data_IF_290345824458
#
_entry.id   IF_290345824458
#
_cell.length_a   1.000
_cell.length_b   1.000
_cell.length_c   1.000
_cell.angle_alpha   90.00
_cell.angle_beta   90.00
_cell.angle_gamma   90.00
#
_symmetry.space_group_name_H-M   'P 1'
#
loop_
_entity.id
_entity.type
_entity.pdbx_description
1 polymer ?
#
# COMPACT_ATOMS: atom_id res chain seq x y z
N UNK A 1 -2.57 8.99 -21.46
CA UNK A 1 -1.42 8.33 -21.47
C UNK A 1 -0.90 7.56 -20.11
N UNK A 2 -0.04 6.78 -20.36
CA UNK A 2 0.33 5.81 -19.07
C UNK A 2 0.80 6.71 -17.78
N UNK A 3 1.62 8.12 -17.78
CA UNK A 3 1.71 8.93 -16.80
C UNK A 3 0.94 9.11 -16.33
N UNK A 4 -0.88 9.87 -16.48
CA UNK A 4 -1.58 10.60 -15.99
C UNK A 4 -2.34 9.62 -15.24
N UNK A 5 -2.23 8.41 -15.87
CA UNK A 5 -3.00 7.16 -14.84
C UNK A 5 -2.30 6.77 -13.74
N UNK A 6 -0.87 6.77 -14.03
CA UNK A 6 0.13 6.65 -12.55
C UNK A 6 -0.31 7.54 -11.57
N UNK A 7 0.12 8.86 -12.15
CA UNK A 7 -0.40 10.19 -11.54
C UNK A 7 -1.54 10.21 -10.81
N UNK A 8 -2.76 9.84 -11.73
CA UNK A 8 -4.23 9.97 -10.92
C UNK A 8 -4.38 8.91 -9.58
N UNK A 9 -3.53 7.83 -10.01
CA UNK A 9 -3.62 6.39 -8.80
C UNK A 9 -2.43 6.87 -7.66
N UNK A 10 -1.77 7.87 -7.69
CA UNK A 10 -0.86 8.31 -6.70
C UNK A 10 -1.35 8.95 -5.86
N UNK A 11 -2.33 10.37 -6.44
CA UNK A 11 -3.20 11.04 -5.66
C UNK A 11 -4.30 10.39 -5.03
N UNK A 12 -4.95 9.52 -5.56
CA UNK A 12 -6.09 8.69 -4.93
C UNK A 12 -5.31 7.60 -3.42
N UNK A 13 -4.19 6.99 -3.80
CA UNK A 13 -3.15 6.36 -2.97
C UNK A 13 -2.69 6.82 -1.48
N UNK A 14 -2.29 7.82 -1.55
CA UNK A 14 -1.39 9.24 -0.68
C UNK A 14 -2.10 9.25 0.11
N UNK A 15 -3.65 10.08 -0.15
CA UNK A 15 -4.01 10.16 1.46
C UNK A 15 -4.21 8.98 2.02
N UNK A 16 -4.55 7.48 1.88
CA UNK A 16 -4.93 6.14 2.45
C UNK A 16 -3.27 5.98 3.75
N UNK A 17 -2.09 6.05 1.92
CA UNK A 17 -0.64 6.07 3.47
C UNK A 17 -0.76 6.95 4.46
N UNK A 18 -0.86 8.33 4.22
CA UNK A 18 -1.16 9.27 5.16
C UNK A 18 -1.88 9.08 6.50
N UNK A 19 -3.18 8.83 5.77
CA UNK A 19 -3.97 7.77 7.58
C UNK A 19 -3.79 6.85 8.16
N UNK A 20 -3.34 5.96 7.50
CA UNK A 20 -2.53 4.62 8.20
C UNK A 20 -1.07 5.19 9.04
N UNK A 21 -0.21 6.33 8.82
CA UNK A 21 0.89 6.16 9.22
C UNK A 21 0.43 7.55 10.24
N UNK A 22 -0.50 8.26 9.95
CA UNK A 22 -1.03 9.21 11.10
C UNK A 22 -1.95 8.59 12.11
N UNK A 23 -2.50 6.80 12.25
CA UNK A 23 -3.41 6.51 12.96
C UNK A 23 -2.21 5.32 13.73
N UNK A 24 -1.21 5.34 13.35
CA UNK A 24 -0.17 4.77 14.12
C UNK A 24 0.74 5.67 14.76
N UNK A 25 0.72 6.92 14.50
CA UNK A 25 1.88 8.32 14.95
C UNK A 25 0.48 8.66 16.14
N UNK A 26 -0.52 9.00 16.15
CA UNK A 26 -1.46 8.31 17.35
C UNK A 26 -1.20 7.96 18.25
N UNK A 27 -0.66 6.51 18.42
CA UNK A 27 -1.20 5.73 19.48
C UNK A 27 0.40 5.46 19.49
N UNK A 28 1.46 6.46 19.27
CA UNK A 28 3.06 6.49 19.94
C UNK A 28 2.74 7.71 21.23
N UNK A 29 3.46 7.06 22.38
CA UNK A 29 3.63 8.38 23.55
C UNK A 29 4.22 8.69 23.17
N UNK A 30 3.84 10.41 23.29
CA UNK A 30 4.90 11.84 23.54
C UNK A 30 5.64 11.83 24.51
N UNK A 31 5.63 11.42 25.19
CA UNK A 31 6.77 10.95 26.73
C UNK A 31 7.84 10.45 25.66
N UNK A 32 8.42 9.50 24.70
CA UNK A 32 9.15 9.18 24.13
C UNK A 32 9.85 10.40 23.49
N UNK A 33 9.55 11.39 22.82
CA UNK A 33 9.54 11.90 22.03
C UNK A 33 10.66 13.44 23.53
N UNK A 34 9.76 13.57 24.29
CA UNK A 34 10.06 13.95 25.21
C UNK A 34 11.12 13.98 26.22
N UNK A 35 11.42 12.30 26.61
CA UNK A 35 12.55 11.72 26.91
C UNK A 35 13.65 12.15 26.19
N UNK A 36 13.74 11.59 24.80
CA UNK A 36 14.74 12.07 24.22
C UNK A 36 15.25 13.30 24.19
N UNK A 37 14.38 14.44 24.35
CA UNK A 37 15.05 16.20 24.24
C UNK A 37 15.31 16.21 25.62
N UNK A 38 15.05 15.61 26.90
CA UNK A 38 15.56 15.67 28.01
C UNK A 38 16.97 14.96 28.11
N UNK A 39 17.30 13.97 27.30
CA UNK A 39 18.55 13.51 26.96
C UNK A 39 19.40 14.21 26.35
N UNK A 40 19.16 15.28 25.83
CA UNK A 40 19.60 16.64 24.98
C UNK A 40 19.50 16.07 23.36
N UNK A 41 18.76 15.38 23.48
CA UNK A 41 18.58 15.28 21.73
C UNK A 41 17.89 16.54 21.01
N UNK A 42 18.45 16.64 19.57
CA UNK A 42 17.38 18.01 19.36
C UNK A 42 16.62 17.15 18.41
N UNK A 43 15.70 18.33 17.58
CA UNK A 43 13.97 17.70 17.44
C UNK A 43 13.95 17.06 16.26
N UNK A 44 15.13 17.66 15.34
CA UNK A 44 16.08 16.46 14.48
C UNK A 44 16.21 15.41 14.60
N UNK A 45 17.05 15.20 15.40
CA UNK A 45 17.71 13.49 15.94
C UNK A 45 16.23 12.45 16.71
N UNK A 46 15.67 13.70 17.59
CA UNK A 46 14.12 12.75 18.20
C UNK A 46 13.83 12.30 17.25
N UNK A 47 13.02 12.79 15.94
CA UNK A 47 12.69 12.12 14.67
C UNK A 47 13.00 11.57 14.36
N UNK A 48 14.20 11.58 14.16
CA UNK A 48 15.32 10.25 13.11
C UNK A 48 15.40 9.47 13.98
N UNK A 49 15.51 9.40 15.37
CA UNK A 49 15.39 7.82 16.11
C UNK A 49 14.52 7.56 16.74
N UNK A 50 13.78 8.33 16.79
CA UNK A 50 12.01 7.67 18.24
C UNK A 50 11.01 8.01 16.95
N UNK A 51 10.52 9.11 16.08
CA UNK A 51 9.49 8.66 15.89
C UNK A 51 9.68 8.33 14.39
N UNK A 52 10.46 8.67 13.59
CA UNK A 52 10.72 7.68 12.61
C UNK A 52 10.63 5.95 12.45
N UNK A 53 11.86 4.99 13.39
CA UNK A 53 11.36 3.80 13.48
C UNK A 53 10.06 3.49 14.21
N UNK A 54 9.22 3.94 14.93
CA UNK A 54 8.32 3.88 15.23
C UNK A 54 6.86 4.03 14.03
N UNK A 55 7.30 4.81 13.55
CA UNK A 55 6.48 5.09 12.11
C UNK A 55 6.37 3.92 11.05
N UNK A 56 7.92 3.19 10.98
CA UNK A 56 8.09 2.42 10.08
C UNK A 56 6.96 1.00 9.98
N UNK A 57 6.76 0.82 11.22
CA UNK A 57 5.18 0.00 11.58
C UNK A 57 3.97 0.49 10.87
N UNK A 58 3.74 1.80 11.06
CA UNK A 58 2.55 2.51 10.45
C UNK A 58 2.87 2.47 8.79
N UNK A 59 4.07 2.44 8.11
CA UNK A 59 4.48 2.53 6.63
C UNK A 59 4.25 0.80 6.48
N UNK A 60 4.30 -0.25 7.54
CA UNK A 60 4.01 -1.47 7.02
C UNK A 60 2.48 -1.39 6.69
N UNK A 61 2.14 -1.42 7.86
CA UNK A 61 0.07 -1.33 7.93
C UNK A 61 -0.46 -0.42 6.31
N UNK A 62 0.03 0.42 6.12
CA UNK A 62 -0.24 1.79 5.61
C UNK A 62 0.28 1.19 4.48
N UNK A 63 1.12 0.25 3.88
CA UNK A 63 1.44 -0.32 2.48
C UNK A 63 0.78 -1.39 2.47
N UNK A 64 -0.25 -2.19 3.23
CA UNK A 64 -0.79 -3.52 3.01
C UNK A 64 -2.25 -2.45 2.76
N UNK A 65 -3.15 -1.47 3.34
CA UNK A 65 -3.90 -1.00 2.60
C UNK A 65 -3.75 -0.21 1.32
N UNK A 66 -2.99 0.27 0.78
CA UNK A 66 -2.37 0.99 -0.13
C UNK A 66 -2.46 -0.20 -1.32
N UNK A 67 -1.73 -1.48 -0.96
CA UNK A 67 -1.80 -2.63 -1.89
C UNK A 67 -3.03 -3.11 -2.40
N UNK A 68 -4.07 -3.52 -1.37
CA UNK A 68 -5.23 -3.56 -1.53
C UNK A 68 -6.22 -2.72 -2.51
N UNK A 69 -6.57 -1.51 -1.76
CA UNK A 69 -6.93 -0.11 -2.87
C UNK A 69 -6.12 -0.31 -4.35
N UNK A 70 -5.06 -0.35 -4.42
CA UNK A 70 -4.38 -0.79 -5.59
C UNK A 70 -4.75 -1.52 -6.79
N UNK A 71 -4.65 -2.72 -6.24
CA UNK A 71 -4.92 -3.93 -6.80
C UNK A 71 -6.54 -3.97 -7.37
N UNK A 72 -7.72 -2.96 -6.50
CA UNK A 72 -8.93 -3.08 -6.73
C UNK A 72 -9.38 -1.81 -7.84
N UNK A 73 -8.10 -0.94 -7.57
CA UNK A 73 -8.13 0.33 -9.03
C UNK A 73 -7.73 0.43 -10.20
N UNK A 74 -8.16 -0.81 -10.71
CA UNK A 74 -8.15 -0.69 -11.66
C UNK A 74 -9.35 -0.49 -12.60
N UNK A 75 -10.22 0.34 -12.53
CA UNK A 75 -11.63 1.11 -13.01
C UNK A 75 -10.37 2.49 -13.06
N UNK A 76 -9.62 3.17 -12.09
CA UNK A 76 -9.25 4.39 -12.20
C UNK A 76 -8.23 3.83 -13.22
N UNK A 77 -7.49 3.23 -13.66
CA UNK A 77 -6.16 3.06 -14.52
C UNK A 77 -7.29 2.93 -16.25
N UNK A 78 -8.33 2.51 -15.80
CA UNK A 78 -9.42 2.41 -17.36
C UNK A 78 -9.73 3.66 -17.96
N UNK A 79 -9.94 4.26 -16.90
CA UNK A 79 -10.63 6.04 -16.98
C UNK A 79 -9.63 6.68 -17.52
N UNK A 80 -8.02 6.79 -16.98
CA UNK A 80 -7.48 7.52 -16.86
C UNK A 80 -6.31 7.20 -18.38
N UNK A 81 -5.87 6.27 -17.92
CA UNK A 81 -4.85 5.39 -19.05
C UNK A 81 -5.30 5.04 -20.61
N UNK A 82 -6.88 4.75 -20.79
CA UNK A 82 -7.57 4.64 -21.87
C UNK A 82 -6.59 2.78 -21.64
N UNK A 83 -6.96 3.10 -23.16
CA UNK A 83 -6.34 0.93 -23.64
C UNK A 83 -4.84 0.78 -23.53
N UNK A 84 -4.43 2.04 -23.62
CA UNK A 84 -2.42 1.55 -23.03
C UNK A 84 -1.86 1.21 -22.45
N UNK A 85 -2.70 0.74 -21.42
CA UNK A 85 -2.23 0.20 -19.61
C UNK A 85 -3.12 -0.79 -19.71
N UNK A 86 -2.46 -1.91 -20.47
CA UNK A 86 -3.05 -3.27 -19.93
C UNK A 86 -2.90 -3.96 -18.85
N UNK A 87 -3.00 -3.52 -17.82
CA UNK A 87 -3.35 -4.59 -16.07
C UNK A 87 -4.21 -5.62 -16.15
N UNK A 88 -3.22 -6.50 -15.37
CA UNK A 88 -4.17 -8.07 -15.32
C UNK A 88 -5.53 -8.15 -15.14
N UNK A 89 -5.77 -6.75 -13.97
CA UNK A 89 -7.25 -6.88 -13.49
C UNK A 89 -8.27 -6.45 -15.13
N UNK A 90 -7.63 -5.61 -15.85
CA UNK A 90 -8.21 -5.06 -16.92
C UNK A 90 -8.56 -6.69 -17.62
N UNK A 91 -7.11 -6.81 -18.53
CA UNK A 91 -7.58 -8.31 -18.92
C UNK A 91 -8.62 -8.80 -18.32
N UNK A 92 -8.83 -9.46 -17.17
CA UNK A 92 -9.87 -10.33 -17.20
C UNK A 92 -11.32 -9.65 -17.45
N UNK A 93 -11.50 -8.19 -16.89
CA UNK A 93 -12.77 -7.36 -17.21
C UNK A 93 -12.90 -7.64 -19.01
N UNK A 94 -12.02 -7.65 -19.68
CA UNK A 94 -11.85 -7.63 -21.03
C UNK A 94 -12.18 -8.99 -21.26
N UNK A 95 -11.72 -9.82 -20.87
CA UNK A 95 -12.13 -11.24 -21.33
C UNK A 95 -13.35 -11.80 -21.08
N UNK A 96 -14.04 -11.29 -19.87
CA UNK A 96 -15.13 -11.42 -19.25
C UNK A 96 -16.29 -10.88 -20.53
N UNK A 97 -16.45 -9.23 -20.49
CA UNK A 97 -17.35 -8.78 -21.39
C UNK A 97 -17.35 -8.83 -22.79
N UNK A 98 -16.06 -9.24 -23.68
CA UNK A 98 -15.77 -8.64 -24.95
C UNK A 98 -15.82 -10.54 -25.44
N UNK A 99 -15.19 -11.08 -25.04
CA UNK A 99 -15.22 -12.59 -25.36
C UNK A 99 -16.23 -13.85 -24.74
N UNK A 100 -16.48 -13.08 -23.88
CA UNK A 100 -17.72 -14.16 -22.83
C UNK A 100 -16.96 -15.70 -22.50
N UNK A 101 -15.73 -15.83 -22.40
CA UNK A 101 -15.01 -16.51 -22.27
C UNK A 101 -14.54 -17.12 -20.47
N UNK A 102 -15.47 -17.61 -19.98
CA UNK A 102 -15.71 -17.31 -18.68
C UNK A 102 -14.73 -18.49 -18.18
N UNK A 103 -14.03 -19.27 -18.87
CA UNK A 103 -13.23 -20.39 -18.87
C UNK A 103 -11.30 -19.25 -18.39
N UNK A 104 -11.30 -18.87 -19.48
CA UNK A 104 -9.93 -18.23 -19.23
C UNK A 104 -10.21 -16.84 -18.74
N UNK A 105 -11.31 -16.19 -18.36
CA UNK A 105 -11.57 -14.95 -17.09
C UNK A 105 -11.51 -16.04 -15.50
N UNK A 106 -12.13 -16.93 -15.64
CA UNK A 106 -11.83 -17.67 -14.25
C UNK A 106 -10.30 -17.77 -13.70
N UNK A 107 -9.39 -18.70 -14.98
CA UNK A 107 -8.09 -18.89 -14.49
C UNK A 107 -7.07 -17.60 -14.48
N UNK A 108 -7.60 -16.49 -15.23
CA UNK A 108 -6.98 -15.51 -15.06
C UNK A 108 -7.14 -14.52 -13.39
N UNK A 109 -8.01 -14.70 -13.01
CA UNK A 109 -8.92 -14.20 -12.11
C UNK A 109 -8.08 -15.00 -10.86
N UNK A 110 -8.29 -16.36 -10.87
CA UNK A 110 -7.79 -17.15 -9.70
C UNK A 110 -6.19 -17.01 -9.83
N UNK A 111 -5.26 -16.93 -11.02
CA UNK A 111 -3.65 -16.19 -10.97
C UNK A 111 -3.53 -15.27 -10.28
N UNK A 112 -4.28 -14.05 -10.39
CA UNK A 112 -4.79 -12.91 -10.00
C UNK A 112 -4.37 -12.99 -8.03
N UNK A 113 -5.88 -13.78 -7.82
CA UNK A 113 -5.84 -13.86 -6.29
C UNK A 113 -4.68 -14.86 -5.72
N UNK A 114 -4.26 -15.96 -6.07
CA UNK A 114 -3.03 -16.38 -5.96
C UNK A 114 -1.82 -15.52 -5.15
N UNK A 115 -1.56 -14.27 -6.84
CA UNK A 115 -0.47 -13.41 -6.69
C UNK A 115 -0.79 -12.74 -5.17
N UNK A 116 -2.06 -11.82 -5.48
CA UNK A 116 -2.14 -10.55 -4.37
C UNK A 116 -2.27 -11.69 -3.29
N UNK A 117 -2.83 -12.97 -2.92
CA UNK A 117 -2.52 -13.37 -1.21
C UNK A 117 -0.95 -13.41 -1.00
N UNK A 118 -0.24 -14.25 -2.16
CA UNK A 118 1.36 -14.22 -1.94
C UNK A 118 2.21 -13.12 -1.13
N UNK A 119 1.54 -11.60 -2.09
CA UNK A 119 2.12 -10.57 -1.76
C UNK A 119 1.79 -10.21 -0.65
N UNK A 120 0.35 -10.15 -0.01
CA UNK A 120 -0.36 -9.80 1.07
C UNK A 120 0.81 -10.65 2.60
N UNK A 121 0.86 -12.51 1.78
CA UNK A 121 1.82 -12.83 2.77
C UNK A 121 2.62 -12.61 2.93
N UNK A 122 3.38 -12.01 2.21
CA UNK A 122 5.16 -11.77 2.17
C UNK A 122 4.99 -10.24 3.03
N UNK A 123 4.47 -9.31 2.69
CA UNK A 123 4.14 -8.30 3.65
C UNK A 123 3.47 -8.26 5.20
N UNK A 124 3.06 -9.33 5.11
CA UNK A 124 2.75 -10.41 6.83
C UNK A 124 3.78 -10.53 7.16
N UNK A 125 5.04 -11.23 6.44
CA UNK A 125 5.72 -11.98 6.85
C UNK A 125 7.05 -11.02 7.24
N UNK A 126 7.29 -9.70 6.42
CA UNK A 126 7.97 -8.93 6.60
C UNK A 126 7.88 -8.20 7.82
N UNK A 127 6.39 -7.84 8.22
CA UNK A 127 6.73 -6.86 8.89
C UNK A 127 6.34 -7.72 10.37
N UNK A 128 6.26 -8.93 10.51
CA UNK A 128 6.04 -9.44 11.73
C UNK A 128 7.53 -10.03 12.31
N UNK A 129 8.22 -9.79 10.69
CA UNK A 129 9.87 -10.42 11.44
C UNK A 129 10.38 -8.83 11.94
N UNK A 130 9.74 -7.60 11.87
CA UNK A 130 9.83 -6.51 12.70
C UNK A 130 9.83 -6.27 14.12
N UNK A 131 8.32 -6.81 14.14
CA UNK A 131 7.66 -6.88 15.58
C UNK A 131 7.84 -7.54 16.47
N UNK A 132 9.11 -8.10 16.39
CA UNK A 132 9.65 -9.51 16.91
C UNK A 132 10.73 -9.10 17.82
N UNK A 133 11.25 -7.89 18.36
CA UNK A 133 12.55 -7.53 18.63
C UNK A 133 12.41 -6.13 19.53
N UNK A 134 11.62 -6.43 20.76
CA UNK A 134 11.73 -5.96 22.07
C UNK A 134 11.82 -6.83 23.19
#
# INVERSE_FOLDING_TARGET
>A
TPEAAVIGLVHVLVPFMVLSIASVLQGIDIRLEESARILGASRWQAFLRVTLPLSLDGIGTGAIVVFMVANGSFVTLLLLGGNSLLTLPLLIYQQFNTTRDFGLASAMGNLLLVAAVGCLYLQLRLIKRRGVKT
#
